data_IF_526295697989
#
_entry.id   IF_526295697989
#
_cell.length_a   1.000
_cell.length_b   1.000
_cell.length_c   1.000
_cell.angle_alpha   90.00
_cell.angle_beta   90.00
_cell.angle_gamma   90.00
#
_symmetry.space_group_name_H-M   'P 1'
#
loop_
_entity.id
_entity.type
_entity.pdbx_description
1 polymer ?
#
# COMPACT_ATOMS: atom_id res chain seq x y z
N UNK A 1 -8.13 27.48 18.30
CA UNK A 1 -8.84 26.35 18.60
C UNK A 1 -8.07 24.96 18.40
N UNK A 2 -8.33 24.37 20.12
CA UNK A 2 -7.23 23.01 19.54
C UNK A 2 -8.02 22.41 18.80
N UNK A 3 -7.95 21.32 17.61
CA UNK A 3 -8.52 21.07 16.85
C UNK A 3 -8.96 19.61 17.78
N UNK A 4 -10.52 18.87 18.17
CA UNK A 4 -11.25 17.68 18.65
C UNK A 4 -10.51 16.60 18.33
N UNK A 5 -9.73 15.62 18.59
CA UNK A 5 -9.37 13.97 18.54
C UNK A 5 -9.73 13.93 17.44
N UNK A 6 -11.21 14.03 17.44
CA UNK A 6 -12.07 13.40 16.09
C UNK A 6 -11.90 14.01 14.78
N UNK A 7 -11.42 15.23 15.31
CA UNK A 7 -11.79 16.04 13.49
C UNK A 7 -10.40 15.99 13.27
N UNK A 8 -9.17 15.81 14.42
CA UNK A 8 -7.68 15.18 13.65
C UNK A 8 -8.06 14.09 13.06
N UNK A 9 -8.39 13.07 13.77
CA UNK A 9 -7.99 11.89 12.84
C UNK A 9 -8.98 11.68 11.87
N UNK A 10 -10.45 12.27 11.41
CA UNK A 10 -10.65 12.53 10.39
C UNK A 10 -10.28 13.12 9.61
N UNK A 11 -8.88 14.27 9.85
CA UNK A 11 -8.36 15.02 9.09
C UNK A 11 -7.12 14.05 8.24
N UNK A 12 -6.69 13.45 8.75
CA UNK A 12 -5.40 12.34 8.32
C UNK A 12 -6.10 11.11 7.45
N UNK A 13 -7.18 10.44 7.77
CA UNK A 13 -8.20 9.88 6.76
C UNK A 13 -8.15 10.57 6.05
N UNK A 14 -9.11 11.79 5.55
CA UNK A 14 -9.43 12.35 4.08
C UNK A 14 -7.59 12.73 3.69
N UNK A 15 -6.51 13.23 4.62
CA UNK A 15 -5.82 13.25 3.64
C UNK A 15 -4.81 11.61 3.27
N UNK A 16 -5.00 10.54 3.91
CA UNK A 16 -4.80 9.22 3.61
C UNK A 16 -5.43 8.78 2.23
N UNK A 17 -7.29 9.57 2.17
CA UNK A 17 -7.62 8.86 0.73
C UNK A 17 -7.34 9.27 -0.18
N UNK A 18 -7.01 10.71 -0.15
CA UNK A 18 -6.39 11.57 -1.67
C UNK A 18 -5.44 11.35 -1.58
N UNK A 19 -4.51 10.82 -0.96
CA UNK A 19 -3.28 9.95 -1.38
C UNK A 19 -3.04 9.04 -2.04
N UNK A 20 -4.47 8.47 -1.89
CA UNK A 20 -4.73 6.57 -2.22
C UNK A 20 -5.40 7.15 -4.15
N UNK A 21 -6.13 7.89 -3.61
CA UNK A 21 -7.01 8.61 -5.30
C UNK A 21 -6.04 8.80 -5.97
N UNK A 22 -4.60 9.85 -5.68
CA UNK A 22 -3.90 9.94 -6.50
C UNK A 22 -3.01 8.96 -6.97
N UNK A 23 -2.99 7.75 -6.32
CA UNK A 23 -1.69 6.98 -6.25
C UNK A 23 -2.49 6.08 -7.67
N UNK A 24 -3.87 5.78 -7.60
CA UNK A 24 -4.76 5.18 -8.31
C UNK A 24 -4.34 5.70 -9.73
N UNK A 25 -4.65 7.00 -9.53
CA UNK A 25 -4.53 7.94 -11.31
C UNK A 25 -3.29 7.70 -11.78
N UNK A 26 -2.20 7.55 -10.63
CA UNK A 26 -1.14 7.85 -11.81
C UNK A 26 -0.85 6.53 -12.10
N UNK A 27 -1.64 5.34 -11.68
CA UNK A 27 -0.94 3.82 -11.57
C UNK A 27 -1.41 3.37 -13.24
N UNK A 28 -2.96 4.34 -12.97
CA UNK A 28 -3.63 3.86 -13.99
C UNK A 28 -2.91 4.40 -15.21
N UNK A 29 -2.35 5.30 -15.42
CA UNK A 29 -2.16 6.27 -16.39
C UNK A 29 -0.16 5.79 -16.90
N UNK A 30 0.64 5.45 -15.92
CA UNK A 30 1.43 4.75 -15.75
C UNK A 30 1.46 3.10 -16.38
N UNK A 31 0.02 2.57 -16.29
CA UNK A 31 -0.21 1.56 -17.16
C UNK A 31 -0.84 1.26 -18.35
N UNK A 32 -0.91 2.41 -19.28
CA UNK A 32 -1.26 2.64 -20.58
C UNK A 32 0.09 2.56 -21.24
N UNK A 33 1.32 3.05 -20.67
CA UNK A 33 2.75 3.24 -21.01
C UNK A 33 3.72 1.77 -21.13
N UNK A 34 3.44 1.22 -19.84
CA UNK A 34 4.10 0.23 -18.80
C UNK A 34 3.50 -0.58 -18.36
N UNK A 35 4.13 -1.91 -18.33
CA UNK A 35 3.47 -3.41 -17.91
C UNK A 35 3.29 -3.13 -16.32
N UNK A 36 2.36 -3.18 -15.72
CA UNK A 36 1.62 -3.34 -14.76
C UNK A 36 2.60 -3.99 -13.53
N UNK A 37 3.32 -5.07 -13.73
CA UNK A 37 4.71 -5.81 -12.97
C UNK A 37 5.48 -4.42 -12.66
N UNK A 38 5.95 -3.92 -13.82
CA UNK A 38 6.72 -2.83 -13.49
C UNK A 38 6.59 -1.86 -12.69
N UNK A 39 5.03 -1.22 -12.83
CA UNK A 39 4.80 0.14 -12.20
C UNK A 39 4.72 -0.64 -10.76
N UNK A 40 4.33 -1.59 -10.36
CA UNK A 40 4.75 -1.97 -9.04
C UNK A 40 5.74 -2.51 -8.60
N UNK A 41 6.64 -2.82 -9.23
CA UNK A 41 8.18 -2.93 -8.83
C UNK A 41 8.80 -1.94 -8.47
N UNK A 42 8.72 -0.57 -9.52
CA UNK A 42 9.07 0.88 -9.18
C UNK A 42 8.80 1.81 -8.12
N UNK A 43 7.14 1.11 -7.67
CA UNK A 43 6.48 1.80 -6.35
C UNK A 43 6.88 1.14 -5.06
N UNK A 44 6.98 0.05 -5.22
CA UNK A 44 8.26 -1.30 -4.25
C UNK A 44 9.28 -0.98 -3.93
N UNK A 45 9.97 0.05 -5.03
CA UNK A 45 11.34 0.43 -4.22
C UNK A 45 11.52 1.58 -3.52
N UNK A 46 10.65 2.60 -4.69
CA UNK A 46 10.22 3.96 -3.33
C UNK A 46 9.39 3.63 -2.39
N UNK A 47 8.50 2.83 -2.16
CA UNK A 47 8.41 2.46 -1.03
C UNK A 47 9.02 2.00 0.23
N UNK A 48 9.86 1.01 -0.21
CA UNK A 48 10.98 -0.22 0.56
C UNK A 48 11.99 1.29 1.01
N UNK A 49 12.42 1.93 0.07
CA UNK A 49 13.29 3.25 0.17
C UNK A 49 12.94 3.95 1.40
N UNK A 50 11.85 4.15 1.45
CA UNK A 50 11.54 5.52 2.37
C UNK A 50 10.77 4.52 3.41
N UNK A 51 10.25 3.92 3.68
CA UNK A 51 9.78 2.95 4.94
C UNK A 51 11.21 2.49 5.25
N UNK A 52 12.77 1.85 4.67
CA UNK A 52 13.77 1.78 5.24
C UNK A 52 14.67 2.65 5.70
N UNK A 53 14.70 4.18 5.19
CA UNK A 53 15.04 5.07 5.69
C UNK A 53 14.70 5.53 7.14
N UNK A 54 13.06 5.46 7.07
CA UNK A 54 11.95 5.75 8.26
C UNK A 54 12.47 4.74 9.65
N UNK A 55 12.58 3.60 8.99
CA UNK A 55 12.97 2.38 9.76
C UNK A 55 14.55 2.71 10.59
N UNK A 56 15.61 2.81 9.36
CA UNK A 56 16.86 3.17 9.90
C UNK A 56 16.74 4.59 11.01
N UNK A 57 16.22 5.58 10.91
CA UNK A 57 16.04 7.03 11.64
C UNK A 57 15.22 6.41 13.17
N UNK A 58 14.55 5.46 12.82
CA UNK A 58 13.72 4.95 14.30
C UNK A 58 14.73 3.82 15.09
N UNK A 59 16.01 3.60 14.17
CA UNK A 59 16.68 2.17 15.24
C UNK A 59 16.09 0.65 15.16
N UNK A 60 15.18 0.84 14.29
CA UNK A 60 14.27 -0.27 14.02
C UNK A 60 14.49 -1.12 13.37
N UNK A 61 15.97 -1.07 12.57
CA UNK A 61 16.94 -2.04 11.95
C UNK A 61 18.24 -3.04 12.84
N UNK A 62 18.20 -2.00 13.94
CA UNK A 62 19.02 -2.56 14.94
C UNK A 62 18.88 -4.24 15.97
N UNK A 63 17.15 -4.48 15.25
CA UNK A 63 17.22 -5.77 15.97
C UNK A 63 16.35 -6.84 15.15
N UNK A 64 16.89 -6.99 14.71
CA UNK A 64 16.57 -7.84 13.24
C UNK A 64 16.06 -9.42 13.71
N UNK A 65 15.99 -9.22 15.02
CA UNK A 65 15.37 -10.35 15.94
C UNK A 65 13.99 -10.59 15.46
N UNK A 66 13.56 -9.74 15.74
CA UNK A 66 11.84 -8.57 15.56
C UNK A 66 11.21 -8.99 14.35
N UNK A 67 12.59 -9.03 13.46
CA UNK A 67 12.25 -8.97 11.62
C UNK A 67 11.83 -10.91 11.55
N UNK A 68 12.18 -11.58 12.40
CA UNK A 68 12.45 -12.95 11.93
C UNK A 68 10.98 -13.91 12.98
N UNK A 69 10.19 -12.91 13.69
CA UNK A 69 9.52 -13.41 14.25
C UNK A 69 8.11 -14.07 13.26
N UNK A 70 7.85 -15.32 13.58
CA UNK A 70 7.24 -16.70 12.10
C UNK A 70 5.82 -15.62 12.40
N UNK A 71 5.04 -14.67 12.69
CA UNK A 71 3.73 -13.74 12.58
C UNK A 71 4.31 -12.91 11.62
N UNK A 72 5.45 -12.51 11.20
CA UNK A 72 5.68 -11.07 10.47
C UNK A 72 5.85 -12.18 9.04
N UNK A 73 6.44 -12.93 9.39
CA UNK A 73 6.61 -13.93 8.17
C UNK A 73 5.22 -13.96 7.15
N UNK A 74 4.42 -14.57 8.20
CA UNK A 74 3.31 -15.20 7.73
C UNK A 74 2.14 -13.87 7.32
N UNK A 75 2.31 -12.39 7.60
CA UNK A 75 2.08 -11.72 7.31
C UNK A 75 1.95 -11.00 6.04
N UNK A 76 3.44 -10.75 5.79
CA UNK A 76 4.11 -10.54 4.14
C UNK A 76 4.03 -11.36 3.77
N UNK A 77 3.76 -12.75 3.79
CA UNK A 77 3.43 -14.02 2.83
C UNK A 77 1.91 -13.43 2.22
N UNK A 78 1.11 -12.96 3.17
CA UNK A 78 -0.34 -12.98 3.36
C UNK A 78 -0.71 -11.65 2.43
N UNK A 79 0.24 -10.74 2.57
CA UNK A 79 0.26 -9.30 1.78
C UNK A 79 0.76 -9.44 0.52
N UNK A 80 1.90 -9.94 -0.08
CA UNK A 80 2.36 -10.42 -1.22
C UNK A 80 1.25 -11.62 -1.76
N UNK A 81 1.02 -12.44 -1.21
CA UNK A 81 0.29 -12.91 -2.04
C UNK A 81 -1.33 -12.11 -2.60
N UNK A 82 -2.17 -11.38 -1.37
CA UNK A 82 -3.23 -10.60 -1.94
C UNK A 82 -2.68 -9.20 -2.60
N UNK A 83 -1.14 -8.78 -3.08
CA UNK A 83 -1.01 -8.00 -4.17
C UNK A 83 -0.64 -8.73 -5.12
N UNK A 84 -0.42 -9.64 -5.38
CA UNK A 84 0.25 -10.69 -6.36
C UNK A 84 -1.69 -11.01 -7.26
N UNK A 85 -1.91 -11.75 -6.37
CA UNK A 85 -3.79 -11.97 -6.40
C UNK A 85 -4.59 -10.56 -7.32
N UNK A 86 -4.26 -9.40 -6.49
CA UNK A 86 -4.93 -7.88 -7.01
C UNK A 86 -4.62 -7.41 -8.27
N UNK A 87 -3.26 -7.71 -9.27
CA UNK A 87 -2.35 -7.16 -9.89
C UNK A 87 -3.05 -7.86 -10.85
N UNK A 88 -2.98 -9.91 -10.87
CA UNK A 88 -4.18 -10.22 -11.65
C UNK A 88 -5.52 -10.07 -11.97
N UNK A 89 -6.08 -9.84 -11.01
CA UNK A 89 -7.10 -9.43 -11.00
C UNK A 89 -7.37 -7.79 -11.90
N UNK A 90 -6.58 -6.92 -11.78
CA UNK A 90 -6.85 -5.61 -12.31
C UNK A 90 -6.19 -5.50 -13.88
N UNK A 91 -5.15 -6.38 -14.41
CA UNK A 91 -4.99 -7.00 -15.33
C UNK A 91 -5.98 -7.50 -16.46
N UNK A 92 -6.84 -8.41 -15.58
CA UNK A 92 -7.83 -9.23 -16.90
C UNK A 92 -9.42 -8.04 -16.35
N UNK A 93 -9.66 -7.47 -15.20
CA UNK A 93 -10.66 -6.67 -15.27
C UNK A 93 -10.79 -5.49 -14.85
N UNK A 94 -12.37 -4.56 -15.90
CA UNK A 94 -12.06 -3.27 -15.73
C UNK A 94 -11.98 -2.96 -14.04
N UNK A 95 -11.20 -1.46 -13.93
CA UNK A 95 -10.98 -1.18 -12.73
C UNK A 95 -12.34 -0.98 -11.53
N UNK A 96 -13.19 -0.51 -12.24
CA UNK A 96 -14.27 -0.37 -11.25
C UNK A 96 -14.80 -1.75 -10.77
N UNK A 97 -14.71 -2.75 -11.12
CA UNK A 97 -15.12 -4.79 -10.72
C UNK A 97 -13.96 -4.47 -9.79
N UNK A 98 -12.84 -4.61 -9.82
CA UNK A 98 -11.66 -4.47 -8.99
C UNK A 98 -11.85 -3.36 -7.99
N UNK A 99 -12.44 -2.69 -8.18
CA UNK A 99 -12.37 -1.14 -6.53
C UNK A 99 -13.63 -1.59 -5.85
N UNK A 100 -14.99 -2.30 -6.29
CA UNK A 100 -15.91 -3.06 -5.92
C UNK A 100 -15.15 -3.97 -4.83
N UNK A 101 -14.77 -4.86 -5.53
CA UNK A 101 -14.31 -6.24 -4.61
C UNK A 101 -13.57 -5.83 -3.00
N UNK A 102 -12.57 -4.29 -3.40
CA UNK A 102 -11.72 -4.38 -2.41
C UNK A 102 -12.48 -2.97 -1.43
N UNK A 103 -13.78 -3.10 -1.75
CA UNK A 103 -15.09 -2.46 -1.23
C UNK A 103 -15.43 -3.67 -0.39
N UNK A 104 -15.47 -4.75 -0.68
CA UNK A 104 -16.13 -6.01 0.35
C UNK A 104 -15.45 -6.34 1.44
N UNK A 105 -14.13 -6.10 1.23
CA UNK A 105 -13.08 -6.74 2.47
C UNK A 105 -13.22 -6.08 3.93
N UNK A 106 -14.17 -4.97 4.19
CA UNK A 106 -14.30 -4.85 5.24
C UNK A 106 -15.32 -5.73 5.94
N UNK A 107 -15.98 -6.81 5.05
CA UNK A 107 -16.95 -7.71 5.55
C UNK A 107 -16.34 -8.87 6.31
#
# INVERSE_FOLDING_TARGET
MPLSPNLRGALFMIVAMVGFTLNDAITKFSSESMNMAQVMLVRGAFASLFVGLLAWKRGALANPAAMLHPMVAMRVAGEAGATVSFLIALAHLPIGNVSAVMQALPL
#
